data_IF_934547354331
#
_entry.id   IF_934547354331
#
_cell.length_a   1.000
_cell.length_b   1.000
_cell.length_c   1.000
_cell.angle_alpha   90.00
_cell.angle_beta   90.00
_cell.angle_gamma   90.00
#
_symmetry.space_group_name_H-M   'P 1'
#
loop_
_entity.id
_entity.type
_entity.pdbx_description
1 polymer ?
#
# COMPACT_ATOMS: atom_id res chain seq x y z
N UNK A 1 9.48 8.57 -0.92
CA UNK A 1 9.79 8.43 -2.13
C UNK A 1 10.81 7.41 -2.24
N UNK A 2 10.72 7.00 -3.38
CA UNK A 2 12.20 6.23 -3.74
C UNK A 2 12.27 6.36 -5.12
N UNK A 3 13.61 6.01 -5.34
CA UNK A 3 14.59 5.88 -7.00
C UNK A 3 14.28 4.23 -7.36
N UNK A 4 13.65 3.77 -7.63
CA UNK A 4 13.80 2.44 -8.53
C UNK A 4 14.35 2.59 -9.90
N UNK A 5 15.15 2.05 -10.48
CA UNK A 5 15.56 1.70 -12.06
C UNK A 5 16.15 3.24 -12.45
N UNK A 6 16.68 3.88 -11.81
CA UNK A 6 16.80 5.37 -12.07
C UNK A 6 15.45 6.16 -12.46
N UNK A 7 13.98 5.65 -11.91
CA UNK A 7 12.85 6.40 -11.46
C UNK A 7 12.31 6.82 -10.39
N UNK A 8 11.96 7.97 -10.47
CA UNK A 8 11.18 7.93 -9.08
C UNK A 8 9.94 7.20 -8.97
N UNK A 9 9.78 6.71 -7.72
CA UNK A 9 8.79 6.01 -7.31
C UNK A 9 7.52 6.93 -6.63
N UNK A 10 6.48 6.96 -6.31
CA UNK A 10 6.19 7.50 -5.52
C UNK A 10 5.13 6.42 -4.81
N UNK A 11 5.06 6.73 -3.08
CA UNK A 11 3.40 6.07 -2.40
C UNK A 11 2.74 6.70 -2.60
N UNK A 12 1.68 6.12 -2.20
CA UNK A 12 0.04 7.10 -1.95
C UNK A 12 0.74 7.77 -0.79
N UNK A 13 1.29 7.41 0.45
CA UNK A 13 1.90 8.34 1.38
C UNK A 13 2.74 9.60 1.02
N UNK A 14 3.28 9.82 -0.13
CA UNK A 14 4.10 10.74 -0.81
C UNK A 14 2.80 11.49 -1.45
N UNK A 15 1.65 11.07 -2.03
CA UNK A 15 0.54 11.73 -2.51
C UNK A 15 0.31 12.94 -1.35
N UNK A 16 -0.28 12.17 -0.21
CA UNK A 16 -0.96 12.66 1.25
C UNK A 16 0.08 13.49 1.95
N UNK A 17 1.23 13.40 1.67
CA UNK A 17 2.28 14.77 2.38
C UNK A 17 2.65 15.70 1.23
N UNK A 18 2.36 15.35 0.18
CA UNK A 18 2.54 17.00 -0.73
C UNK A 18 1.09 17.40 -0.45
N UNK A 19 -0.37 17.18 -0.39
CA UNK A 19 -1.57 17.41 -0.43
C UNK A 19 -1.30 18.43 1.62
N UNK A 20 -0.92 17.64 2.59
CA UNK A 20 -0.63 18.34 3.61
C UNK A 20 0.58 19.22 4.33
N UNK A 21 1.58 19.66 3.47
CA UNK A 21 2.71 19.90 3.28
C UNK A 21 3.40 19.89 1.54
N UNK A 22 3.19 21.17 0.60
CA UNK A 22 4.21 20.81 -0.63
C UNK A 22 5.83 21.10 0.15
N UNK A 23 5.75 21.91 0.93
CA UNK A 23 7.11 22.16 1.50
C UNK A 23 7.99 21.03 2.33
N UNK A 24 7.30 19.67 2.67
CA UNK A 24 7.75 18.80 3.17
C UNK A 24 7.98 17.38 2.34
N UNK A 25 7.13 17.09 1.45
CA UNK A 25 7.55 16.50 -0.30
C UNK A 25 8.25 17.03 -0.78
N UNK A 26 8.85 18.40 -1.12
CA UNK A 26 9.63 18.56 -1.95
C UNK A 26 11.44 18.84 -1.27
N UNK A 27 11.14 18.58 0.33
CA UNK A 27 12.63 18.28 1.32
C UNK A 27 12.36 16.39 1.07
N UNK A 28 11.56 16.15 1.36
CA UNK A 28 11.81 14.17 0.57
C UNK A 28 12.30 14.05 -0.55
N UNK A 29 11.86 14.72 -1.87
CA UNK A 29 12.40 14.53 -3.10
C UNK A 29 14.02 14.95 -3.13
N UNK A 30 13.95 16.20 -2.55
CA UNK A 30 15.33 16.76 -2.55
C UNK A 30 16.38 15.55 -1.53
N UNK A 31 16.08 15.11 -0.54
CA UNK A 31 16.83 13.91 0.25
C UNK A 31 16.98 12.97 -0.39
N UNK A 32 16.03 12.81 -1.47
CA UNK A 32 16.46 10.92 -2.04
C UNK A 32 16.86 11.30 -3.86
N UNK A 33 16.64 12.48 -4.33
CA UNK A 33 17.52 13.15 -5.25
C UNK A 33 18.77 13.90 -5.34
N UNK A 34 19.28 14.29 -4.67
CA UNK A 34 20.38 15.48 -4.23
C UNK A 34 20.60 15.32 -2.97
N UNK A 35 20.78 14.22 -2.47
CA UNK A 35 21.52 14.17 -0.75
C UNK A 35 22.37 14.99 -0.51
N UNK A 36 23.30 15.78 -1.11
CA UNK A 36 24.31 16.43 -0.85
C UNK A 36 23.77 17.73 -0.22
N UNK A 37 22.75 18.32 -0.70
CA UNK A 37 21.90 19.80 -0.79
C UNK A 37 20.90 19.57 0.27
N UNK A 38 20.81 18.34 0.59
CA UNK A 38 19.37 17.60 1.80
C UNK A 38 19.77 18.21 3.03
N UNK A 39 19.27 18.65 4.07
CA UNK A 39 19.47 18.88 5.61
C UNK A 39 19.40 17.16 5.65
N UNK A 40 20.27 17.30 6.91
CA UNK A 40 19.98 15.80 7.81
C UNK A 40 18.49 16.07 8.37
N UNK A 41 18.01 14.64 8.42
CA UNK A 41 16.92 13.84 8.97
C UNK A 41 16.88 14.07 10.30
N UNK A 42 15.86 14.64 10.78
CA UNK A 42 15.47 14.31 12.52
C UNK A 42 15.83 12.80 12.88
N UNK A 43 16.31 12.93 13.96
CA UNK A 43 16.37 11.40 14.27
C UNK A 43 15.08 10.46 14.95
N UNK A 44 14.48 9.24 14.43
CA UNK A 44 13.38 8.51 14.48
C UNK A 44 13.07 8.91 15.92
N UNK A 45 11.81 9.49 16.01
CA UNK A 45 10.86 9.39 17.18
C UNK A 45 10.06 7.96 17.63
N UNK A 46 10.20 8.15 19.03
CA UNK A 46 10.03 7.06 19.93
C UNK A 46 8.28 7.14 19.52
N UNK A 47 7.38 8.35 19.35
CA UNK A 47 6.38 8.21 19.15
C UNK A 47 5.56 7.94 17.73
N UNK A 48 6.35 8.03 17.14
CA UNK A 48 6.09 7.42 15.46
C UNK A 48 6.20 6.09 15.35
N UNK A 49 7.21 5.84 15.75
CA UNK A 49 7.66 4.39 15.90
C UNK A 49 6.65 3.74 17.14
N UNK A 50 5.93 4.11 18.09
CA UNK A 50 4.92 3.50 18.49
C UNK A 50 3.77 3.45 17.37
N UNK A 51 2.96 4.39 17.08
CA UNK A 51 2.34 5.19 16.14
C UNK A 51 2.26 3.75 14.90
N UNK A 52 3.02 3.43 14.25
CA UNK A 52 3.65 2.18 13.67
C UNK A 52 3.70 0.72 14.24
N UNK A 53 3.59 0.54 15.10
CA UNK A 53 3.87 -0.57 15.82
C UNK A 53 2.06 -1.40 16.54
N UNK A 54 0.98 0.49 17.02
CA UNK A 54 -0.05 0.61 16.84
C UNK A 54 -1.13 -0.15 15.75
N UNK A 55 -0.75 0.79 14.18
CA UNK A 55 -1.05 0.62 13.47
C UNK A 55 -0.76 -1.76 12.55
N UNK A 56 0.32 -1.68 12.69
CA UNK A 56 0.30 -2.86 12.49
C UNK A 56 -0.63 -3.97 13.12
N UNK A 57 -0.34 -4.16 15.03
CA UNK A 57 -1.37 -4.51 15.55
C UNK A 57 -2.41 -4.92 14.96
N UNK A 58 -3.16 -3.38 14.56
CA UNK A 58 -4.95 -2.87 14.06
C UNK A 58 -4.98 -3.98 12.99
N UNK A 59 -3.58 -4.02 11.98
CA UNK A 59 -3.90 -4.62 11.02
C UNK A 59 -4.10 -6.48 10.96
N UNK A 60 -3.43 -7.00 12.03
CA UNK A 60 -2.82 -8.19 12.27
C UNK A 60 -3.79 -8.56 13.01
N UNK A 61 -4.83 -7.50 13.86
CA UNK A 61 -5.92 -8.23 14.46
C UNK A 61 -6.85 -8.23 12.88
N UNK A 62 -7.09 -7.10 12.46
CA UNK A 62 -8.51 -7.63 11.48
C UNK A 62 -7.58 -8.98 10.59
N UNK A 63 -6.61 -9.14 10.22
CA UNK A 63 -6.28 -10.42 9.41
C UNK A 63 -6.48 -11.61 10.21
N UNK A 64 -6.32 -11.31 12.08
CA UNK A 64 -6.77 -12.50 12.31
C UNK A 64 -8.69 -13.00 12.19
N UNK A 65 -9.12 -11.86 12.46
CA UNK A 65 -10.58 -12.04 12.14
C UNK A 65 -11.07 -12.84 10.80
N UNK A 66 -10.44 -12.54 9.48
CA UNK A 66 -10.79 -13.30 8.20
C UNK A 66 -10.36 -14.59 8.05
N UNK A 67 -9.04 -14.84 9.22
CA UNK A 67 -8.85 -16.17 9.03
C UNK A 67 -10.00 -17.33 10.19
N UNK A 68 -10.59 -16.09 11.03
CA UNK A 68 -11.93 -17.01 12.27
C UNK A 68 -12.84 -17.07 11.60
N UNK A 69 -12.61 -16.28 10.39
CA UNK A 69 -13.93 -16.12 9.49
C UNK A 69 -14.09 -17.63 8.72
N UNK A 70 -13.32 -18.42 8.29
CA UNK A 70 -12.51 -18.99 7.45
C UNK A 70 -12.57 -18.92 6.22
N UNK A 71 -12.37 -17.65 5.78
CA UNK A 71 -11.53 -17.32 4.63
C UNK A 71 -10.36 -17.68 4.03
N UNK A 72 -10.04 -17.53 2.66
CA UNK A 72 -8.51 -17.88 2.53
C UNK A 72 -7.63 -17.21 2.81
N UNK A 73 -6.48 -16.56 3.37
CA UNK A 73 -5.66 -15.82 3.40
C UNK A 73 -4.26 -15.85 2.59
N UNK A 74 -3.59 -15.23 2.11
CA UNK A 74 -2.42 -15.06 1.48
C UNK A 74 -1.38 -13.57 2.56
N UNK A 75 -0.68 -13.47 3.05
CA UNK A 75 0.02 -12.75 3.77
C UNK A 75 1.55 -12.63 2.77
N UNK A 76 1.49 -11.62 1.63
CA UNK A 76 2.59 -10.95 0.80
C UNK A 76 4.04 -11.23 1.69
N UNK A 77 3.79 -10.44 2.66
CA UNK A 77 5.54 -10.37 3.49
C UNK A 77 5.65 -10.96 3.80
N UNK A 78 4.53 -12.46 4.08
CA UNK A 78 5.32 -13.89 4.94
C UNK A 78 5.54 -14.37 3.78
N UNK A 79 5.62 -14.18 2.51
CA UNK A 79 6.13 -14.88 1.45
C UNK A 79 7.67 -14.32 0.47
N UNK A 80 7.61 -12.68 0.70
CA UNK A 80 8.82 -12.05 0.09
C UNK A 80 9.16 -10.87 1.07
N UNK A 81 10.57 -10.73 0.73
CA UNK A 81 10.44 -9.53 1.15
C UNK A 81 10.32 -8.52 0.96
N UNK A 82 9.69 -6.84 1.69
CA UNK A 82 9.51 -5.80 1.28
C UNK A 82 10.21 -5.14 0.41
N UNK A 83 11.74 -5.26 0.52
CA UNK A 83 12.95 -4.86 -0.76
C UNK A 83 12.36 -5.21 -1.84
N UNK A 84 12.55 -6.80 -2.04
CA UNK A 84 11.84 -7.14 -3.48
C UNK A 84 10.08 -6.78 -3.69
N UNK A 85 10.48 -5.16 -4.22
CA UNK A 85 8.78 -5.21 -4.67
C UNK A 85 8.78 -5.85 -5.64
N UNK A 86 9.06 -6.11 -6.87
CA UNK A 86 8.79 -6.46 -7.93
C UNK A 86 8.48 -8.31 -7.96
N UNK A 87 8.60 -8.59 -7.11
CA UNK A 87 8.26 -10.25 -6.53
C UNK A 87 7.28 -10.05 -5.87
N UNK A 88 7.06 -9.24 -4.85
CA UNK A 88 5.92 -9.02 -3.89
C UNK A 88 4.89 -8.75 -5.09
N UNK A 89 4.68 -7.80 -6.25
CA UNK A 89 4.19 -7.57 -6.83
C UNK A 89 3.72 -8.67 -7.95
N UNK A 90 4.69 -9.44 -8.29
CA UNK A 90 4.22 -10.69 -9.15
C UNK A 90 3.28 -11.56 -8.37
N UNK A 91 3.48 -12.15 -6.98
CA UNK A 91 3.13 -12.63 -5.82
C UNK A 91 1.59 -12.36 -5.55
N UNK A 92 1.43 -10.94 -5.52
CA UNK A 92 0.35 -10.49 -5.51
C UNK A 92 -0.70 -10.68 -6.53
N UNK A 93 -0.28 -10.68 -8.42
CA UNK A 93 -0.85 -10.73 -9.07
C UNK A 93 -1.22 -12.22 -9.00
N UNK A 94 -0.86 -13.22 -9.00
CA UNK A 94 -0.77 -14.74 -8.73
C UNK A 94 -2.38 -15.22 -7.72
N UNK A 95 -1.52 -14.24 -6.36
CA UNK A 95 -2.66 -14.53 -5.49
C UNK A 95 -4.15 -14.36 -5.78
N UNK A 96 -4.05 -12.99 -6.45
CA UNK A 96 -5.31 -12.61 -7.09
C UNK A 96 -5.86 -13.46 -8.59
N UNK A 97 -4.68 -14.07 -9.20
CA UNK A 97 -5.53 -15.13 -10.02
C UNK A 97 -6.24 -16.27 -10.07
N UNK A 98 -5.58 -17.11 -8.97
CA UNK A 98 -5.44 -17.97 -7.78
C UNK A 98 -7.14 -17.42 -6.83
N UNK A 99 -8.01 -16.52 -6.96
CA UNK A 99 -8.81 -16.12 -6.48
C UNK A 99 -9.24 -16.43 -4.83
N UNK A 100 -7.69 -16.00 -3.89
CA UNK A 100 -7.80 -15.51 -2.73
C UNK A 100 -8.76 -14.87 -2.30
N UNK A 101 -9.61 -15.29 -1.08
CA UNK A 101 -10.40 -14.37 -0.04
C UNK A 101 -10.03 -12.81 -0.08
N UNK A 102 -8.70 -13.16 0.64
CA UNK A 102 -8.15 -11.95 1.12
C UNK A 102 -6.63 -11.68 0.97
N UNK A 103 -6.17 -11.00 0.60
CA UNK A 103 -4.76 -10.69 0.02
C UNK A 103 -4.14 -9.49 1.13
N UNK A 104 -3.38 -9.96 2.22
CA UNK A 104 -2.88 -8.45 2.99
C UNK A 104 -1.58 -8.38 2.23
N UNK A 105 -1.57 -6.78 2.84
CA UNK A 105 -0.12 -6.37 2.62
C UNK A 105 0.27 -6.56 0.97
N UNK A 106 -0.68 -6.02 -0.27
CA UNK A 106 -0.39 -6.54 -1.37
C UNK A 106 0.44 -5.93 -2.32
N UNK A 107 0.97 -6.11 -3.39
CA UNK A 107 1.95 -4.99 -3.69
C UNK A 107 1.27 -4.30 -4.49
N UNK A 108 0.73 -3.37 -5.47
CA UNK A 108 0.30 -2.32 -6.25
C UNK A 108 1.29 -1.34 -6.66
N UNK A 109 1.07 -1.14 -8.32
CA UNK A 109 1.97 -0.37 -9.04
C UNK A 109 1.44 0.52 -10.15
N UNK A 110 1.03 1.43 -10.71
CA UNK A 110 0.61 1.59 -11.73
C UNK A 110 1.62 3.55 -11.94
N UNK A 111 2.18 3.65 -13.31
CA UNK A 111 2.64 4.18 -13.90
C UNK A 111 4.13 5.10 -12.88
N UNK A 112 4.06 6.00 -11.98
CA UNK A 112 4.89 6.69 -11.24
C UNK A 112 4.71 6.15 -9.71
N UNK A 113 3.03 5.39 -9.61
CA UNK A 113 3.10 5.49 -7.93
C UNK A 113 3.38 3.53 -7.76
N UNK A 114 3.63 3.39 -6.31
CA UNK A 114 3.90 1.52 -5.86
C UNK A 114 3.88 1.59 -4.65
N UNK A 115 3.21 0.82 -3.71
CA UNK A 115 2.68 0.84 -2.77
C UNK A 115 2.51 -0.59 -1.88
N UNK A 116 2.03 -0.82 -0.38
CA UNK A 116 1.85 -1.81 0.00
C UNK A 116 -0.12 -1.43 0.54
N UNK A 117 -0.78 -2.09 0.16
CA UNK A 117 -2.06 -2.38 0.28
C UNK A 117 -2.39 -2.92 1.74
N UNK A 118 -3.32 -2.62 2.74
CA UNK A 118 -3.38 -3.63 3.78
C UNK A 118 -4.14 -4.30 3.17
N UNK A 119 -5.48 -4.32 2.80
CA UNK A 119 -6.10 -5.39 1.97
C UNK A 119 -6.65 -5.60 0.71
N UNK A 120 -6.38 -6.52 0.24
CA UNK A 120 -7.27 -6.83 -1.19
C UNK A 120 -8.38 -8.02 -0.80
N UNK A 121 -9.82 -7.50 -1.12
CA UNK A 121 -11.06 -8.36 -0.45
C UNK A 121 -11.70 -8.74 -1.56
N UNK A 122 -11.30 -10.05 -1.86
CA UNK A 122 -12.56 -10.72 -3.03
C UNK A 122 -14.09 -10.79 -2.68
N UNK A 123 -14.22 -10.21 -3.96
CA UNK A 123 -16.08 -9.79 -4.31
C UNK A 123 -16.89 -9.77 -5.14
N UNK A 124 -17.93 -10.56 -5.54
CA UNK A 124 -18.19 -10.93 -6.98
C UNK A 124 -18.57 -9.49 -7.73
N UNK A 125 -18.43 -10.02 -8.99
CA UNK A 125 -18.12 -8.95 -10.05
C UNK A 125 -17.12 -9.20 -11.17
N UNK A 126 -18.26 -9.31 -12.60
CA UNK A 126 -17.43 -9.11 -13.83
C UNK A 126 -15.85 -8.34 -13.89
N UNK A 127 -14.82 -9.26 -14.26
CA UNK A 127 -13.39 -8.42 -14.12
C UNK A 127 -12.59 -9.52 -14.98
N UNK A 128 -11.19 -8.90 -15.61
CA UNK A 128 -10.13 -9.60 -16.07
C UNK A 128 -9.88 -11.02 -15.50
N UNK A 129 -10.27 -11.36 -14.01
CA UNK A 129 -9.95 -12.37 -13.09
C UNK A 129 -11.43 -13.17 -13.34
N UNK A 130 -12.30 -13.19 -13.91
CA UNK A 130 -13.74 -13.82 -14.27
C UNK A 130 -15.02 -13.32 -13.81
N UNK A 131 -15.37 -13.80 -12.67
CA UNK A 131 -16.60 -13.50 -12.01
C UNK A 131 -16.45 -12.81 -10.89
N UNK A 132 -15.06 -12.44 -10.14
CA UNK A 132 -14.77 -12.03 -9.13
C UNK A 132 -14.03 -10.38 -9.72
N UNK A 133 -13.75 -9.44 -8.63
CA UNK A 133 -13.05 -8.37 -8.71
C UNK A 133 -12.32 -8.42 -7.19
N UNK A 134 -11.52 -7.70 -6.39
CA UNK A 134 -10.79 -7.21 -5.58
C UNK A 134 -11.50 -5.58 -5.40
N UNK A 135 -11.80 -5.10 -4.01
CA UNK A 135 -11.75 -3.85 -3.40
C UNK A 135 -10.24 -3.87 -2.68
N UNK A 136 -9.99 -2.27 -2.76
CA UNK A 136 -8.95 -2.25 -1.70
C UNK A 136 -9.43 -1.89 0.19
N UNK A 137 -9.10 -2.20 0.85
CA UNK A 137 -9.30 -1.81 2.21
C UNK A 137 -8.41 -1.75 2.88
N UNK A 138 -8.43 -0.33 3.44
CA UNK A 138 -7.23 0.03 4.47
C UNK A 138 -7.95 -0.31 6.09
N UNK A 139 -6.81 -0.43 7.10
CA UNK A 139 -7.32 -0.49 8.17
C UNK A 139 -6.80 0.89 9.29
N UNK A 140 -7.24 2.08 9.31
CA UNK A 140 -6.74 2.95 10.64
C UNK A 140 -7.34 2.81 11.74
N UNK A 141 -6.29 3.40 12.27
CA UNK A 141 -6.76 3.53 14.11
C UNK A 141 -7.46 4.37 14.41
N UNK A 142 -7.80 5.27 13.66
CA UNK A 142 -8.27 7.20 13.53
C UNK A 142 -9.92 6.86 13.36
N UNK A 143 -10.09 6.87 14.76
CA UNK A 143 -11.62 6.72 14.57
C UNK A 143 -13.15 7.87 13.83
N UNK A 144 -12.38 9.20 13.58
CA UNK A 144 -12.30 10.01 12.39
C UNK A 144 -11.46 9.83 10.77
N UNK A 145 -12.59 9.96 9.73
CA UNK A 145 -11.88 9.89 8.65
C UNK A 145 -11.13 10.78 8.32
N UNK A 146 -10.00 10.90 7.69
CA UNK A 146 -9.42 12.23 7.46
C UNK A 146 -9.27 12.04 6.04
N UNK A 147 -8.99 13.22 5.11
CA UNK A 147 -8.90 13.87 3.84
C UNK A 147 -7.60 12.31 2.95
N UNK A 148 -6.30 12.80 3.80
CA UNK A 148 -4.97 11.82 3.77
C UNK A 148 -5.92 10.83 3.46
N UNK A 149 -6.52 9.61 4.15
CA UNK A 149 -6.49 8.22 3.87
C UNK A 149 -7.37 8.04 2.53
N UNK A 150 -8.40 9.06 2.56
CA UNK A 150 -9.21 8.84 1.62
C UNK A 150 -8.27 9.31 0.18
N UNK A 151 -7.52 10.03 0.22
CA UNK A 151 -6.05 9.83 -0.76
C UNK A 151 -5.59 8.80 -1.17
N UNK A 152 -5.27 7.93 0.20
CA UNK A 152 -4.14 6.99 -0.38
C UNK A 152 -4.99 6.10 -0.62
N UNK A 153 -6.58 5.68 -0.17
CA UNK A 153 -7.40 4.81 -1.07
C UNK A 153 -7.94 4.92 -1.99
N UNK A 154 -8.23 5.95 -2.48
CA UNK A 154 -8.48 6.42 -4.28
C UNK A 154 -7.15 6.01 -4.94
N UNK A 155 -5.80 6.49 -4.32
CA UNK A 155 -4.15 6.08 -5.04
C UNK A 155 -4.32 4.43 -5.36
N UNK A 156 -4.56 3.95 -4.51
CA UNK A 156 -4.71 2.12 -4.34
C UNK A 156 -5.68 1.75 -5.59
N UNK A 157 -6.92 2.47 -5.49
CA UNK A 157 -8.19 1.88 -5.91
C UNK A 157 -8.46 2.02 -7.74
N UNK A 158 -7.23 3.55 -7.78
CA UNK A 158 -6.67 3.67 -9.30
C UNK A 158 -6.06 2.55 -9.66
N UNK A 159 -4.70 2.39 -9.15
CA UNK A 159 -3.03 1.30 -9.30
C UNK A 159 -4.08 -0.39 -9.39
N UNK A 160 -4.59 -0.79 -8.39
CA UNK A 160 -5.92 -1.94 -8.61
C UNK A 160 -6.45 -2.08 -9.95
N UNK A 161 -7.32 -0.99 -10.16
CA UNK A 161 -8.00 -0.58 -11.78
C UNK A 161 -7.75 -1.39 -12.57
N UNK A 162 -5.65 -0.82 -13.02
CA UNK A 162 -5.18 -1.23 -14.31
C UNK A 162 -5.05 -2.65 -13.98
N UNK A 163 -5.38 -3.27 -12.94
CA UNK A 163 -4.84 -5.03 -12.89
C UNK A 163 -5.83 -5.86 -12.97
N UNK A 164 -7.17 -5.17 -13.34
CA UNK A 164 -8.06 -6.23 -12.85
C UNK A 164 -9.79 -5.61 -14.37
N UNK A 165 -9.31 -4.56 -14.27
CA UNK A 165 -10.45 -4.04 -16.08
C UNK A 165 -9.99 -4.19 -16.85
N UNK A 166 -11.38 -4.50 -17.64
CA UNK A 166 -10.56 -4.16 -19.36
C UNK A 166 -11.16 -2.53 -19.40
N UNK A 167 -9.83 -2.49 -20.30
CA UNK A 167 -9.93 -1.10 -20.97
C UNK A 167 -10.62 -0.73 -21.95
#
# INVERSE_FOLDING_TARGET
MRVLNSKLTFSPSDLTCFHESPYASWMERLYFSHRELAPQPDPDDSFNSLLQTLGDRHERAQLRRFIDDGLTVSDILSICDKTDFALAHQTTLEQMRLGVDVIFQAALQSGSFAGFADFLIKVPGKSLLGDYHYEVWDTKLASEVKVKFVLQLCCYAEMLQQLQNQT
#
